data_IF_261245689768
#
_entry.id   IF_261245689768
#
_cell.length_a   1.000
_cell.length_b   1.000
_cell.length_c   1.000
_cell.angle_alpha   90.00
_cell.angle_beta   90.00
_cell.angle_gamma   90.00
#
_symmetry.space_group_name_H-M   'P 1'
#
loop_
_entity.id
_entity.type
_entity.pdbx_description
1 polymer ?
#
# COMPACT_ATOMS: atom_id res chain seq x y z
N UNK A 1 -14.93 2.44 -24.46
CA UNK A 1 -15.26 1.09 -23.53
C UNK A 1 -16.16 1.07 -23.03
N UNK A 2 -17.24 0.01 -22.80
CA UNK A 2 -18.63 0.43 -22.12
C UNK A 2 -18.34 -0.53 -20.96
N UNK A 3 -17.48 -1.76 -20.42
CA UNK A 3 -16.94 -1.71 -19.32
C UNK A 3 -15.84 -0.75 -18.52
N UNK A 4 -15.66 -1.14 -17.41
CA UNK A 4 -14.13 -1.15 -16.83
C UNK A 4 -13.75 -2.46 -16.35
N UNK A 5 -12.79 -2.51 -15.97
CA UNK A 5 -11.07 -3.60 -15.66
C UNK A 5 -10.37 -3.72 -16.69
N UNK A 6 -9.95 -4.99 -16.13
CA UNK A 6 -8.86 -5.48 -17.25
C UNK A 6 -9.50 -5.53 -18.77
N UNK A 7 -10.56 -5.45 -18.82
CA UNK A 7 -11.17 -5.39 -20.50
C UNK A 7 -10.92 -3.76 -21.37
N UNK A 8 -11.23 -3.00 -20.20
CA UNK A 8 -11.14 -1.66 -20.82
C UNK A 8 -9.73 -1.14 -20.87
N UNK A 9 -8.73 -1.72 -19.93
CA UNK A 9 -7.68 -1.49 -20.17
C UNK A 9 -6.57 -1.89 -21.35
N UNK A 10 -6.86 -3.25 -21.40
CA UNK A 10 -6.48 -4.26 -22.60
C UNK A 10 -6.70 -3.30 -23.78
N UNK A 11 -8.05 -2.71 -24.00
CA UNK A 11 -8.31 -1.97 -25.34
C UNK A 11 -8.07 -0.86 -25.12
N UNK A 12 -7.08 -0.17 -24.29
CA UNK A 12 -6.33 1.14 -24.29
C UNK A 12 -5.23 0.59 -24.85
N UNK A 13 -4.72 -0.49 -24.45
CA UNK A 13 -3.56 -0.81 -25.52
C UNK A 13 -2.10 -0.67 -24.31
N UNK A 14 -1.99 0.07 -23.50
CA UNK A 14 -0.62 0.31 -23.16
C UNK A 14 -0.07 -0.90 -22.06
N UNK A 15 -1.04 -0.94 -21.24
CA UNK A 15 -0.41 -1.64 -19.93
C UNK A 15 -0.38 -2.82 -20.23
N UNK A 16 -0.80 -3.96 -21.70
CA UNK A 16 -0.40 -5.03 -22.31
C UNK A 16 1.03 -5.24 -22.59
N UNK A 17 1.63 -4.48 -22.86
CA UNK A 17 2.66 -4.09 -23.62
C UNK A 17 3.91 -3.45 -23.00
N UNK A 18 3.29 -3.30 -21.68
CA UNK A 18 4.25 -2.13 -20.68
C UNK A 18 5.31 -3.10 -19.92
N UNK A 19 6.66 -2.26 -19.58
CA UNK A 19 7.47 -3.34 -18.67
C UNK A 19 8.57 -3.05 -18.08
N UNK A 20 8.02 -1.48 -17.40
CA UNK A 20 8.89 -1.29 -16.43
C UNK A 20 7.67 -1.17 -15.12
N UNK A 21 7.74 -0.43 -14.36
CA UNK A 21 7.44 -0.40 -13.60
C UNK A 21 5.56 0.76 -13.05
N UNK A 22 4.70 -0.85 -13.18
CA UNK A 22 3.66 0.17 -12.90
C UNK A 22 3.15 0.87 -11.47
N UNK A 23 2.93 2.11 -11.19
CA UNK A 23 3.11 2.68 -10.00
C UNK A 23 1.38 2.70 -9.75
N UNK A 24 0.52 2.19 -8.99
CA UNK A 24 -0.56 2.20 -9.57
C UNK A 24 -1.71 2.01 -7.68
N UNK A 25 -2.60 2.17 -7.47
CA UNK A 25 -3.73 2.59 -6.25
C UNK A 25 -3.88 1.08 -5.53
N UNK A 26 -3.23 0.28 -6.33
CA UNK A 26 -3.77 -0.87 -5.77
C UNK A 26 -4.95 -1.79 -6.41
N UNK A 27 -5.81 -1.61 -7.36
CA UNK A 27 -6.93 -2.27 -8.13
C UNK A 27 -6.42 -2.84 -8.47
N UNK A 28 -7.10 -4.11 -7.82
CA UNK A 28 -6.97 -5.60 -8.62
C UNK A 28 -7.14 -5.75 -10.00
N UNK A 29 -7.29 -5.63 -11.03
CA UNK A 29 -7.24 -5.66 -12.46
C UNK A 29 -6.24 -5.09 -13.07
N UNK A 30 -4.83 -4.27 -12.16
CA UNK A 30 -3.72 -4.27 -12.37
C UNK A 30 -3.11 -5.36 -12.38
N UNK A 31 -2.96 -6.45 -11.41
CA UNK A 31 -2.30 -7.56 -11.29
C UNK A 31 -2.27 -8.13 -12.31
N UNK A 32 -2.79 -8.55 -12.88
CA UNK A 32 -3.21 -9.28 -14.29
C UNK A 32 -1.95 -8.76 -15.24
N UNK A 33 -1.40 -8.29 -15.26
CA UNK A 33 -0.61 -7.36 -16.07
C UNK A 33 0.87 -7.74 -15.90
N UNK A 34 1.66 -8.20 -16.85
CA UNK A 34 3.47 -8.79 -17.05
C UNK A 34 4.44 -7.35 -16.87
N UNK A 35 4.48 -6.52 -16.14
CA UNK A 35 5.41 -5.97 -15.71
C UNK A 35 5.73 -6.09 -13.97
N UNK A 36 6.44 -5.18 -13.87
CA UNK A 36 6.69 -4.77 -12.28
C UNK A 36 5.82 -3.70 -11.44
N UNK A 37 5.30 -4.08 -10.78
CA UNK A 37 4.57 -3.37 -9.70
C UNK A 37 4.96 -2.47 -9.01
N UNK A 38 4.88 -1.54 -8.27
CA UNK A 38 4.73 -0.83 -7.11
C UNK A 38 3.48 0.15 -6.70
N UNK A 39 3.10 0.54 -5.36
CA UNK A 39 1.97 1.00 -5.01
C UNK A 39 2.56 2.91 -5.06
N UNK A 40 1.27 3.47 -5.36
CA UNK A 40 1.47 4.83 -4.95
C UNK A 40 1.24 5.37 -3.79
N UNK A 41 2.56 5.46 -3.33
CA UNK A 41 2.74 5.87 -1.93
C UNK A 41 1.69 6.70 -1.54
N UNK A 42 1.60 8.14 -2.78
CA UNK A 42 0.55 9.32 -2.34
C UNK A 42 -1.30 8.55 -2.24
N UNK A 43 -1.56 7.46 -2.95
CA UNK A 43 -2.76 6.82 -2.12
C UNK A 43 -2.70 6.08 -1.18
N UNK A 44 -1.66 5.77 -0.51
CA UNK A 44 -1.19 4.48 0.59
C UNK A 44 -1.03 6.02 1.87
N UNK A 45 -0.94 7.29 1.82
CA UNK A 45 -0.76 8.45 2.51
C UNK A 45 -1.98 8.26 2.85
N UNK A 46 -2.92 8.79 1.76
CA UNK A 46 -4.00 9.07 2.04
C UNK A 46 -5.56 7.79 3.08
N UNK A 47 -5.07 6.89 2.55
CA UNK A 47 -5.61 5.64 3.47
C UNK A 47 -5.20 5.97 4.59
N UNK A 48 -3.57 5.67 4.69
CA UNK A 48 -3.35 6.03 6.40
C UNK A 48 -4.21 6.84 7.52
N UNK A 49 -3.74 8.27 6.59
CA UNK A 49 -4.09 8.99 7.09
C UNK A 49 -5.88 9.39 7.56
N UNK A 50 -6.73 8.57 6.45
CA UNK A 50 -7.73 7.91 6.85
C UNK A 50 -7.91 6.96 7.98
N UNK A 51 -6.96 6.36 8.24
CA UNK A 51 -6.90 5.34 9.51
C UNK A 51 -6.81 5.84 10.56
N UNK A 52 -5.94 6.75 10.71
CA UNK A 52 -5.56 7.74 12.04
C UNK A 52 -6.70 8.49 12.22
N UNK A 53 -7.49 9.36 11.20
CA UNK A 53 -8.22 10.22 11.45
C UNK A 53 -9.91 9.82 11.99
N UNK A 54 -9.99 8.46 11.54
CA UNK A 54 -11.27 7.95 11.55
C UNK A 54 -11.17 7.37 12.75
N UNK A 55 -10.03 6.00 12.67
CA UNK A 55 -10.35 5.36 13.70
C UNK A 55 -9.12 5.20 14.88
N UNK A 56 -8.50 6.58 14.60
CA UNK A 56 -7.67 6.51 15.92
C UNK A 56 -6.47 6.02 16.50
N UNK A 57 -6.28 5.14 15.07
CA UNK A 57 -5.08 3.88 15.56
C UNK A 57 -3.51 4.58 15.03
N UNK A 58 -2.67 4.71 16.19
CA UNK A 58 -1.31 5.05 15.96
C UNK A 58 -0.54 4.76 15.31
N UNK A 59 -0.80 3.52 14.66
CA UNK A 59 0.34 2.64 13.46
C UNK A 59 0.14 3.13 12.36
N UNK A 60 -0.79 3.68 11.88
CA UNK A 60 -1.57 4.92 10.44
C UNK A 60 -0.55 5.41 10.43
N UNK A 61 -0.52 6.86 11.32
CA UNK A 61 0.95 7.71 11.58
C UNK A 61 1.79 7.44 11.59
N UNK A 62 2.30 6.72 12.24
CA UNK A 62 3.90 6.13 12.60
C UNK A 62 3.94 5.64 11.22
N UNK A 63 3.42 5.19 10.34
CA UNK A 63 3.57 4.85 8.90
C UNK A 63 4.02 5.35 7.79
N UNK A 64 2.79 6.34 8.27
CA UNK A 64 3.05 7.72 6.99
C UNK A 64 4.19 8.46 7.52
N UNK A 65 4.81 8.54 8.69
CA UNK A 65 5.84 9.33 8.73
C UNK A 65 7.29 8.78 8.24
N UNK A 66 7.20 7.70 8.34
CA UNK A 66 7.93 6.51 8.54
C UNK A 66 8.03 6.79 6.51
N UNK A 67 7.55 6.71 6.21
CA UNK A 67 7.15 6.32 4.46
C UNK A 67 7.80 8.34 3.97
N UNK A 68 7.54 8.91 4.57
CA UNK A 68 7.74 10.14 4.71
C UNK A 68 9.39 10.80 4.48
N UNK A 69 9.79 9.54 5.73
CA UNK A 69 11.39 9.82 6.00
C UNK A 69 11.84 8.92 5.06
N UNK A 70 11.49 7.42 4.36
CA UNK A 70 12.39 6.73 3.72
C UNK A 70 12.19 7.76 2.30
N UNK A 71 10.98 8.37 1.64
CA UNK A 71 10.90 8.95 0.56
C UNK A 71 12.42 10.57 0.96
N UNK A 72 12.39 11.12 1.82
CA UNK A 72 13.37 12.24 2.10
C UNK A 72 14.00 11.85 1.56
N UNK A 73 14.72 10.35 2.84
CA UNK A 73 16.53 9.50 2.41
C UNK A 73 16.91 9.44 1.02
N UNK A 74 15.56 9.11 0.19
CA UNK A 74 15.60 8.42 -1.07
C UNK A 74 16.25 9.86 -1.98
N UNK A 75 15.85 10.97 -2.27
CA UNK A 75 15.88 12.33 -2.44
C UNK A 75 17.09 13.06 -1.78
N UNK A 76 17.54 12.75 -1.12
CA UNK A 76 18.82 12.95 -0.44
C UNK A 76 20.02 12.28 -1.11
N UNK A 77 19.47 11.21 -1.35
CA UNK A 77 20.80 10.35 -1.72
C UNK A 77 20.81 10.68 -3.31
N UNK A 78 19.72 10.77 -4.02
CA UNK A 78 19.85 11.13 -4.97
C UNK A 78 20.67 12.80 -5.52
N UNK A 79 19.64 13.94 -4.56
CA UNK A 79 20.22 15.14 -4.86
C UNK A 79 22.28 15.37 -4.53
N UNK A 80 22.80 13.90 -4.16
CA UNK A 80 24.33 13.87 -3.45
C UNK A 80 24.63 13.07 -4.98
N UNK A 81 23.77 12.42 -5.37
CA UNK A 81 24.21 11.28 -6.71
C UNK A 81 25.02 10.03 -6.05
N UNK A 82 24.62 9.52 -4.88
CA UNK A 82 24.67 8.38 -4.13
C UNK A 82 23.73 7.67 -3.87
N UNK A 83 24.34 6.07 -4.01
CA UNK A 83 23.25 5.05 -3.83
C UNK A 83 22.87 5.25 -2.49
N UNK A 84 22.08 5.19 -1.81
CA UNK A 84 21.30 4.45 -0.56
C UNK A 84 22.41 3.77 0.31
N UNK A 85 22.38 3.55 0.97
CA UNK A 85 23.12 3.02 2.23
C UNK A 85 22.61 1.78 2.31
N UNK A 86 22.85 0.53 2.57
CA UNK A 86 22.72 -0.68 3.21
C UNK A 86 21.60 -0.92 4.58
N UNK A 87 22.86 -0.10 5.60
CA UNK A 87 22.52 -0.40 6.70
C UNK A 87 21.47 0.60 6.85
N UNK A 88 21.25 1.92 6.16
CA UNK A 88 19.79 2.87 6.29
C UNK A 88 18.52 2.16 6.00
N UNK A 89 19.05 1.39 4.83
CA UNK A 89 17.84 0.88 4.10
C UNK A 89 17.30 -1.09 5.19
N UNK A 90 17.83 -1.27 5.61
CA UNK A 90 17.86 -2.21 6.50
C UNK A 90 17.32 -1.93 7.85
N UNK A 91 17.35 -1.14 8.13
CA UNK A 91 16.63 -0.23 9.51
C UNK A 91 15.61 0.40 9.11
N UNK A 92 15.18 1.40 8.11
CA UNK A 92 13.81 1.24 7.46
C UNK A 92 12.97 0.45 7.28
N UNK A 93 13.62 -0.98 6.92
CA UNK A 93 12.68 -2.01 6.46
C UNK A 93 12.69 -2.89 8.14
N UNK A 94 13.40 -2.69 9.05
CA UNK A 94 12.98 -3.47 10.42
C UNK A 94 11.60 -2.26 10.90
N UNK A 95 11.92 -0.67 11.12
CA UNK A 95 10.98 -0.12 11.60
C UNK A 95 9.62 -0.31 10.93
N UNK A 96 9.40 -0.73 9.80
CA UNK A 96 8.16 -0.29 8.74
C UNK A 96 7.85 -2.01 9.20
N UNK A 97 8.49 -3.31 9.35
CA UNK A 97 7.91 -4.46 10.00
C UNK A 97 7.46 -4.14 11.07
N UNK A 98 8.13 -3.68 12.30
CA UNK A 98 7.79 -3.28 13.77
C UNK A 98 6.11 -2.57 13.59
N UNK A 99 6.10 -1.96 12.46
CA UNK A 99 4.50 -0.79 12.41
C UNK A 99 3.91 -1.60 12.09
N UNK A 100 4.04 -2.68 11.09
CA UNK A 100 3.41 -3.85 10.34
C UNK A 100 2.40 -4.95 12.13
N UNK A 101 3.64 -4.92 12.34
CA UNK A 101 3.17 -6.16 13.58
C UNK A 101 2.24 -5.51 14.56
N UNK A 102 2.51 -4.20 15.19
CA UNK A 102 1.63 -3.78 15.97
C UNK A 102 -0.03 -3.33 14.80
N UNK A 103 0.54 -2.91 14.00
CA UNK A 103 -1.02 -3.06 13.15
C UNK A 103 -1.87 -3.89 13.04
N UNK A 104 -1.00 -4.97 13.17
CA UNK A 104 -2.20 -6.72 13.16
C UNK A 104 -2.19 -7.04 14.30
N UNK A 105 -1.48 -6.47 15.67
CA UNK A 105 -2.03 -6.82 16.72
C UNK A 105 -3.47 -5.79 17.40
N UNK A 106 -3.13 -4.54 17.06
CA UNK A 106 -4.55 -3.13 17.01
C UNK A 106 -5.27 -3.76 16.06
N UNK A 107 -5.39 -4.45 14.95
CA UNK A 107 -6.58 -4.68 14.03
C UNK A 107 -6.59 -6.64 14.09
N UNK A 108 -6.82 -7.08 15.02
CA UNK A 108 -6.66 -8.48 14.84
C UNK A 108 -8.42 -9.43 14.62
N UNK A 109 -8.23 -10.17 14.08
CA UNK A 109 -9.87 -10.68 13.06
C UNK A 109 -10.64 -10.80 14.09
N UNK A 110 -10.44 -10.62 15.32
CA UNK A 110 -11.67 -10.66 16.32
C UNK A 110 -12.66 -9.75 16.02
N UNK A 111 -12.07 -8.33 15.48
CA UNK A 111 -12.59 -6.98 15.30
C UNK A 111 -13.70 -6.78 14.11
N UNK A 112 -13.34 -7.87 13.28
CA UNK A 112 -13.65 -8.12 11.85
C UNK A 112 -15.22 -8.18 11.88
N UNK A 113 -16.33 -7.09 11.27
CA UNK A 113 -17.68 -6.94 11.82
C UNK A 113 -18.32 -8.42 11.11
N UNK A 114 -19.29 -8.61 12.01
CA UNK A 114 -20.28 -9.89 11.44
C UNK A 114 -20.45 -9.55 9.79
N UNK A 115 -20.56 -10.68 9.37
CA UNK A 115 -21.13 -10.31 7.71
C UNK A 115 -22.85 -10.88 7.98
N UNK A 116 -23.60 -9.59 7.39
CA UNK A 116 -25.06 -9.56 6.87
C UNK A 116 -25.07 -10.94 5.69
N UNK A 117 -25.33 -12.07 6.41
CA UNK A 117 -25.80 -13.42 5.53
C UNK A 117 -25.29 -14.59 5.75
N UNK A 118 -25.54 -15.59 5.37
CA UNK A 118 -25.41 -17.18 5.40
C UNK A 118 -23.63 -17.67 4.86
N UNK A 119 -23.55 -17.06 4.03
CA UNK A 119 -22.35 -17.23 2.75
C UNK A 119 -21.37 -16.48 2.86
N UNK A 120 -19.79 -16.97 2.61
CA UNK A 120 -18.86 -16.23 2.71
C UNK A 120 -18.07 -15.58 3.67
N UNK A 121 -17.01 -15.27 3.82
CA UNK A 121 -15.93 -14.53 5.22
C UNK A 121 -16.55 -13.49 5.55
N UNK A 122 -16.55 -12.89 7.40
CA UNK A 122 -16.59 -11.61 7.63
C UNK A 122 -15.69 -10.63 7.35
N UNK A 123 -16.23 -9.66 6.83
CA UNK A 123 -15.50 -8.13 6.16
C UNK A 123 -14.65 -8.00 7.23
N UNK A 124 -13.31 -8.06 6.16
CA UNK A 124 -12.33 -7.03 7.13
C UNK A 124 -12.53 -5.60 7.47
N UNK A 125 -12.57 -4.85 8.64
CA UNK A 125 -12.01 -3.74 8.89
C UNK A 125 -11.58 -2.71 8.03
N UNK A 126 -11.81 -1.43 8.10
CA UNK A 126 -11.07 -0.68 6.62
C UNK A 126 -9.79 -0.43 7.13
N UNK A 127 -8.82 -0.52 8.47
CA UNK A 127 -7.62 -0.75 8.89
C UNK A 127 -6.92 -2.40 8.23
N UNK A 128 -7.86 -3.33 8.83
CA UNK A 128 -7.25 -4.12 8.28
C UNK A 128 -7.55 -4.83 7.43
N UNK A 129 -7.82 -4.20 6.08
CA UNK A 129 -7.94 -4.08 4.59
C UNK A 129 -6.29 -3.28 3.81
N UNK A 130 -6.29 -2.29 5.05
CA UNK A 130 -4.77 -2.16 4.07
C UNK A 130 -3.59 -2.82 4.92
N UNK A 131 -3.77 -3.89 5.61
CA UNK A 131 -2.47 -4.68 6.17
C UNK A 131 -2.87 -6.36 5.36
#
# INVERSE_FOLDING_TARGET
>A
HTKRGAEAIDAMGILPKFKGVAVHDGWKPYNVYDCDHALCNAHLQRELTGIEENYKQTWAKEMNELLTEMKKYTDECKEQLREPDFEQIKALEERFDAIIIRALEENPHSLNPEKQGKRGKNPKTKSRNLL
#
